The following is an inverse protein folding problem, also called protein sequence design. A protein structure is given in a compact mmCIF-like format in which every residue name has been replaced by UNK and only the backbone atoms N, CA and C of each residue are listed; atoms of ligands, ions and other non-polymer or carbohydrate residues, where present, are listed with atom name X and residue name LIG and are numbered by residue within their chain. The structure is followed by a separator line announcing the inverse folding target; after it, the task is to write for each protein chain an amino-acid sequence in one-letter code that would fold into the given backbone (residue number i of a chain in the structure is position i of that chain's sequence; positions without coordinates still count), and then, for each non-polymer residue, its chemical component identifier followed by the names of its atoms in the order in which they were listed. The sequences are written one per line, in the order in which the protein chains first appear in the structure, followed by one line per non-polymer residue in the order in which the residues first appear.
data_IF_152748725105
#
_entry.id   IF_152748725105
#
_cell.length_a   1.000
_cell.length_b   1.000
_cell.length_c   1.000
_cell.angle_alpha   90.00
_cell.angle_beta   90.00
_cell.angle_gamma   90.00
#
_symmetry.space_group_name_H-M   'P 1'
#
loop_
_entity.id
_entity.type
_entity.pdbx_description
1 polymer ?
#
# COMPACT_ATOMS: atom_id res chain seq x y z
N UNK A 1 -54.04 57.90 -22.12
CA UNK A 1 -53.66 56.91 -22.13
C UNK A 1 -52.37 56.72 -22.51
N UNK A 2 -51.89 56.03 -21.33
CA UNK A 2 -50.15 55.27 -21.40
C UNK A 2 -50.21 54.84 -19.91
N UNK A 3 -50.54 53.66 -19.40
CA UNK A 3 -50.29 52.43 -18.46
C UNK A 3 -48.97 52.41 -18.80
N UNK A 4 -48.11 52.86 -17.22
CA UNK A 4 -47.06 52.69 -16.08
C UNK A 4 -46.84 51.43 -15.42
N UNK A 5 -46.89 50.51 -16.27
CA UNK A 5 -47.16 48.83 -15.08
C UNK A 5 -45.96 48.92 -14.19
N UNK A 6 -45.73 49.26 -13.44
CA UNK A 6 -45.18 48.51 -11.89
C UNK A 6 -44.65 47.07 -12.03
N UNK A 7 -43.73 47.02 -12.22
CA UNK A 7 -43.22 45.53 -12.30
C UNK A 7 -42.51 45.03 -10.27
N UNK A 8 -43.28 44.51 -9.81
CA UNK A 8 -43.19 43.98 -8.70
C UNK A 8 -41.42 43.39 -9.02
N UNK A 9 -40.46 43.13 -7.76
CA UNK A 9 -38.99 42.63 -8.55
C UNK A 9 -39.43 40.88 -7.96
N UNK A 10 -38.77 40.26 -8.67
CA UNK A 10 -38.10 38.54 -8.55
C UNK A 10 -38.04 38.11 -7.78
N UNK A 11 -38.77 37.44 -6.62
CA UNK A 11 -38.45 36.08 -6.06
C UNK A 11 -36.59 35.50 -6.20
N UNK A 12 -35.42 36.11 -6.03
CA UNK A 12 -34.40 35.15 -5.65
C UNK A 12 -34.78 33.84 -5.55
N UNK A 13 -34.19 32.74 -6.31
CA UNK A 13 -34.20 31.33 -5.96
C UNK A 13 -33.51 30.87 -5.00
N UNK A 14 -33.77 30.43 -4.05
CA UNK A 14 -32.73 29.50 -3.34
C UNK A 14 -31.67 28.89 -4.34
N UNK A 15 -30.50 29.07 -4.12
CA UNK A 15 -29.55 28.16 -4.47
C UNK A 15 -29.92 26.92 -3.79
N UNK A 16 -29.97 25.74 -4.48
CA UNK A 16 -30.01 24.18 -4.20
C UNK A 16 -28.56 24.19 -3.64
N UNK A 17 -28.45 23.81 -2.52
CA UNK A 17 -27.19 23.32 -1.58
C UNK A 17 -26.67 22.17 -2.56
N UNK A 18 -25.50 21.83 -2.68
CA UNK A 18 -24.89 21.33 -3.32
C UNK A 18 -24.75 19.81 -2.47
N UNK A 19 -24.67 18.62 -2.71
CA UNK A 19 -24.86 17.58 -1.65
C UNK A 19 -23.27 17.30 -1.44
N UNK A 20 -23.15 17.44 0.23
CA UNK A 20 -22.04 17.75 0.35
C UNK A 20 -20.91 16.44 0.79
N UNK A 21 -21.53 15.36 0.12
CA UNK A 21 -21.54 13.85 0.01
C UNK A 21 -20.94 13.60 -1.89
N UNK A 22 -21.27 14.48 -2.88
CA UNK A 22 -20.63 14.59 -3.77
C UNK A 22 -19.08 14.21 -4.15
N UNK A 23 -18.18 12.77 -4.40
CA UNK A 23 -17.83 12.42 -4.55
C UNK A 23 -17.06 10.79 -3.48
N UNK A 24 -17.94 10.73 -2.98
CA UNK A 24 -17.77 9.38 -2.19
C UNK A 24 -17.94 7.83 -2.96
N UNK A 25 -17.03 6.86 -2.49
CA UNK A 25 -16.99 5.92 -3.24
C UNK A 25 -17.48 5.16 -1.44
N UNK A 26 -18.67 5.03 -1.43
CA UNK A 26 -19.08 4.36 0.24
C UNK A 26 -20.08 3.71 -0.02
N UNK A 27 -20.05 2.79 0.30
CA UNK A 27 -21.65 1.73 0.46
C UNK A 27 -22.87 3.08 1.21
N UNK A 28 -23.82 2.68 0.82
CA UNK A 28 -25.18 3.02 1.20
C UNK A 28 -25.35 3.22 2.43
N UNK A 29 -25.09 1.95 3.25
CA UNK A 29 -24.72 1.93 4.93
C UNK A 29 -24.27 2.66 5.64
N UNK A 30 -22.40 3.24 4.90
CA UNK A 30 -21.62 3.87 5.16
C UNK A 30 -22.30 5.30 5.43
N UNK A 31 -22.91 6.03 4.37
CA UNK A 31 -23.59 7.22 4.03
C UNK A 31 -24.82 7.65 5.05
N UNK A 32 -25.58 6.48 5.01
CA UNK A 32 -26.66 6.29 6.40
C UNK A 32 -26.25 6.40 7.89
N UNK A 33 -25.01 5.16 8.66
CA UNK A 33 -24.21 5.71 9.39
C UNK A 33 -23.52 6.86 9.76
N UNK A 34 -22.76 7.63 8.89
CA UNK A 34 -22.18 9.25 8.96
C UNK A 34 -24.11 9.93 9.08
N UNK A 35 -24.70 9.86 8.25
CA UNK A 35 -25.93 11.15 8.43
C UNK A 35 -26.83 10.72 9.93
N UNK A 36 -26.82 9.38 10.34
CA UNK A 36 -27.07 9.33 11.65
C UNK A 36 -26.39 10.11 13.29
N UNK A 37 -24.52 10.16 12.47
CA UNK A 37 -24.05 10.56 13.46
C UNK A 37 -23.89 11.32 13.93
N UNK A 38 -23.70 11.92 12.46
CA UNK A 38 -24.36 13.91 12.80
C UNK A 38 -25.53 13.91 13.07
N UNK A 39 -26.66 14.04 12.93
CA UNK A 39 -27.88 14.33 13.70
C UNK A 39 -27.97 13.53 14.98
N UNK A 40 -27.30 12.63 15.79
CA UNK A 40 -26.70 12.65 17.26
C UNK A 40 -25.64 13.54 17.69
N UNK A 41 -24.56 14.12 17.16
CA UNK A 41 -23.88 15.11 17.52
C UNK A 41 -24.10 16.32 17.42
N UNK A 42 -25.55 16.51 17.06
CA UNK A 42 -26.38 18.18 16.50
C UNK A 42 -27.37 18.16 17.53
N UNK A 43 -27.48 17.05 18.32
CA UNK A 43 -28.19 16.95 19.97
C UNK A 43 -27.34 17.52 21.08
N UNK A 44 -26.08 17.59 21.15
CA UNK A 44 -25.69 17.62 22.26
C UNK A 44 -25.05 19.24 22.10
N UNK A 45 -25.89 19.74 23.48
CA UNK A 45 -25.63 21.10 23.60
C UNK A 45 -24.49 22.06 24.13
N UNK A 46 -24.09 23.57 23.60
CA UNK A 46 -22.88 23.95 23.83
C UNK A 46 -22.48 24.48 25.28
N UNK A 47 -21.68 24.03 25.59
CA UNK A 47 -20.84 24.49 26.98
C UNK A 47 -20.81 25.77 27.03
N UNK A 48 -21.18 26.14 28.22
CA UNK A 48 -21.39 27.52 28.70
C UNK A 48 -19.30 27.93 29.00
N UNK A 49 -18.71 28.97 29.02
CA UNK A 49 -17.61 28.96 29.80
C UNK A 49 -17.16 28.66 31.54
N UNK A 50 -18.07 29.31 31.72
CA UNK A 50 -18.00 28.78 33.31
C UNK A 50 -18.20 27.26 33.40
N UNK A 51 -18.72 26.56 32.51
CA UNK A 51 -19.20 24.66 32.58
C UNK A 51 -17.50 24.21 32.26
N UNK A 52 -17.41 25.17 31.16
CA UNK A 52 -15.78 24.45 30.69
C UNK A 52 -15.00 24.16 31.22
N UNK A 53 -14.53 24.98 32.59
CA UNK A 53 -13.49 25.22 33.31
C UNK A 53 -13.89 24.34 34.31
N UNK A 54 -15.34 23.98 34.67
CA UNK A 54 -15.42 23.44 35.70
C UNK A 54 -15.03 21.63 35.16
N UNK A 55 -15.38 21.41 33.50
CA UNK A 55 -15.18 19.99 33.42
C UNK A 55 -14.13 19.86 32.96
N UNK A 56 -13.02 21.15 32.75
CA UNK A 56 -11.45 20.78 32.28
C UNK A 56 -10.76 20.57 33.84
N UNK A 57 -11.64 21.18 35.03
CA UNK A 57 -10.62 21.18 36.42
C UNK A 57 -11.00 19.69 36.85
N UNK A 58 -12.11 19.09 36.65
CA UNK A 58 -12.40 17.85 37.22
C UNK A 58 -11.97 16.64 36.22
N UNK A 59 -11.72 16.72 35.00
CA UNK A 59 -11.24 15.94 34.16
C UNK A 59 -9.61 15.88 34.41
N UNK A 60 -9.01 16.97 34.50
CA UNK A 60 -7.77 17.03 35.37
C UNK A 60 -7.96 16.01 36.51
N UNK A 61 -8.46 16.04 37.55
CA UNK A 61 -8.29 15.37 38.82
C UNK A 61 -8.42 14.08 38.15
N UNK A 62 -8.81 13.38 36.97
CA UNK A 62 -8.75 12.13 35.78
C UNK A 62 -10.31 11.57 36.28
N UNK A 63 -11.53 12.33 36.77
CA UNK A 63 -12.51 12.25 36.53
C UNK A 63 -13.21 11.67 34.44
N UNK A 64 -13.44 10.55 34.58
CA UNK A 64 -13.78 10.11 33.11
C UNK A 64 -15.13 10.61 32.81
N UNK A 65 -15.91 10.64 33.49
CA UNK A 65 -17.42 11.34 33.08
C UNK A 65 -17.30 12.59 32.33
N UNK A 66 -16.61 13.53 33.11
CA UNK A 66 -15.86 14.81 33.02
C UNK A 66 -15.33 15.32 31.37
N UNK A 67 -14.12 14.15 31.19
CA UNK A 67 -13.55 14.09 30.10
C UNK A 67 -14.57 13.53 28.54
N UNK A 68 -15.66 12.70 29.56
CA UNK A 68 -16.55 12.13 27.63
C UNK A 68 -17.82 13.57 27.81
N UNK A 69 -18.27 14.07 29.08
CA UNK A 69 -18.96 15.40 28.77
C UNK A 69 -18.21 16.54 28.01
N UNK A 70 -16.97 16.83 28.20
CA UNK A 70 -16.29 18.01 27.84
C UNK A 70 -16.10 17.70 26.38
N UNK A 71 -15.81 16.26 25.86
CA UNK A 71 -15.25 15.87 24.75
C UNK A 71 -16.65 15.91 23.57
N UNK A 72 -18.05 15.23 24.33
CA UNK A 72 -19.15 15.36 23.42
C UNK A 72 -20.10 16.36 23.43
N UNK A 73 -19.70 17.69 23.94
CA UNK A 73 -20.03 19.17 23.84
C UNK A 73 -19.31 19.33 22.17
N UNK A 74 -18.40 18.97 22.11
CA UNK A 74 -16.91 19.31 21.08
C UNK A 74 -16.77 18.41 19.87
N UNK A 75 -17.90 17.36 19.53
CA UNK A 75 -18.12 16.80 18.31
C UNK A 75 -18.06 17.12 17.30
N UNK A 76 -18.75 18.27 17.02
CA UNK A 76 -19.37 19.25 15.93
C UNK A 76 -17.92 20.00 15.51
N UNK A 77 -17.11 20.08 16.35
CA UNK A 77 -15.90 21.00 16.26
C UNK A 77 -14.79 20.06 15.28
N UNK A 78 -14.61 18.76 15.51
CA UNK A 78 -13.88 17.55 15.22
C UNK A 78 -14.11 17.57 13.97
N UNK A 79 -15.90 17.57 13.88
CA UNK A 79 -16.53 17.33 12.10
C UNK A 79 -15.79 18.51 11.29
N UNK A 80 -15.86 20.04 11.73
CA UNK A 80 -15.41 21.06 10.83
C UNK A 80 -13.98 20.91 10.85
N UNK A 81 -13.09 19.95 11.32
CA UNK A 81 -11.53 20.08 11.24
C UNK A 81 -11.31 19.00 10.43
N UNK A 82 -11.71 17.79 10.46
CA UNK A 82 -11.80 16.85 9.66
C UNK A 82 -12.46 16.96 8.21
N UNK A 83 -13.41 18.05 7.71
CA UNK A 83 -13.90 18.38 6.57
C UNK A 83 -12.41 18.72 5.69
N UNK A 84 -11.34 19.26 6.50
CA UNK A 84 -10.45 19.89 5.76
C UNK A 84 -9.20 18.75 5.15
N UNK A 85 -9.41 17.79 5.51
CA UNK A 85 -8.60 16.58 4.94
C UNK A 85 -9.01 15.06 4.51
N UNK A 86 -10.63 15.68 3.82
CA UNK A 86 -11.39 14.93 3.10
C UNK A 86 -11.01 14.38 1.50
N UNK A 87 -11.15 13.41 0.65
CA UNK A 87 -10.37 13.02 -0.21
C UNK A 87 -8.76 12.46 -0.15
N UNK A 88 -8.38 12.24 0.54
CA UNK A 88 -7.02 11.79 0.92
C UNK A 88 -6.74 10.14 1.18
N UNK A 89 -7.24 9.65 0.98
CA UNK A 89 -7.29 8.19 0.79
C UNK A 89 -7.88 7.56 2.28
N UNK A 90 -8.50 8.15 3.01
CA UNK A 90 -8.79 8.11 4.28
C UNK A 90 -10.45 8.26 4.25
N UNK A 91 -11.54 7.68 4.61
CA UNK A 91 -12.70 7.59 4.96
C UNK A 91 -13.02 8.75 5.95
N UNK A 92 -14.06 10.32 5.67
CA UNK A 92 -14.57 10.97 6.09
C UNK A 92 -15.23 10.63 7.55
N UNK A 93 -15.42 9.42 7.88
CA UNK A 93 -16.16 8.69 8.86
C UNK A 93 -14.42 8.36 9.71
N UNK A 94 -13.91 8.13 9.14
CA UNK A 94 -12.45 7.30 10.16
C UNK A 94 -12.09 8.74 10.45
N UNK A 95 -11.72 9.41 9.45
CA UNK A 95 -11.18 10.70 9.52
C UNK A 95 -11.88 11.43 11.21
N UNK A 96 -13.05 11.23 11.08
CA UNK A 96 -13.68 11.96 12.56
C UNK A 96 -13.10 11.45 13.43
N UNK A 97 -13.60 9.96 13.75
CA UNK A 97 -13.19 8.59 14.59
C UNK A 97 -11.92 9.21 15.48
N UNK A 98 -10.90 9.40 14.39
CA UNK A 98 -9.78 9.64 15.04
C UNK A 98 -8.77 11.04 15.45
N UNK A 99 -9.97 12.23 14.47
CA UNK A 99 -9.98 13.19 15.45
C UNK A 99 -10.86 13.25 16.91
N UNK A 100 -11.88 12.25 16.98
CA UNK A 100 -12.28 11.91 18.22
C UNK A 100 -11.28 11.39 19.39
N UNK A 101 -10.42 10.67 18.68
CA UNK A 101 -9.47 9.85 20.14
C UNK A 101 -8.55 11.49 19.87
N UNK A 102 -8.35 12.01 19.16
CA UNK A 102 -7.74 13.48 19.40
C UNK A 102 -8.14 14.31 20.34
N UNK A 103 -9.22 14.53 20.31
CA UNK A 103 -9.83 15.33 21.49
C UNK A 103 -9.98 14.76 22.58
N UNK A 104 -10.30 13.27 22.85
CA UNK A 104 -10.59 12.85 24.37
C UNK A 104 -9.32 13.23 24.95
N UNK A 105 -8.14 12.70 24.02
CA UNK A 105 -6.63 12.87 24.49
C UNK A 105 -6.15 14.58 25.12
N UNK A 106 -6.94 15.33 24.19
CA UNK A 106 -6.92 16.60 24.09
C UNK A 106 -7.64 17.37 25.89
N UNK A 107 -8.44 16.42 25.71
CA UNK A 107 -9.48 16.80 27.11
C UNK A 107 -8.95 16.06 28.47
N UNK A 108 -8.52 15.32 28.38
CA UNK A 108 -7.31 14.81 29.29
C UNK A 108 -6.53 15.21 29.83
N UNK A 109 -5.79 15.99 28.92
CA UNK A 109 -4.65 17.11 29.33
C UNK A 109 -4.62 18.52 29.02
N UNK A 110 -6.31 18.65 29.18
CA UNK A 110 -6.51 20.44 29.31
C UNK A 110 -5.99 21.37 30.56
N UNK A 111 -5.95 22.47 31.07
CA UNK A 111 -5.97 22.93 31.52
C UNK A 111 -6.59 23.94 31.57
N UNK A 112 -7.71 24.15 32.72
CA UNK A 112 -8.80 25.68 32.61
C UNK A 112 -7.79 26.73 33.20
N UNK A 113 -6.65 26.35 33.94
CA UNK A 113 -6.50 27.62 34.60
C UNK A 113 -5.22 28.44 33.85
N UNK A 114 -5.30 27.82 32.60
CA UNK A 114 -4.19 28.99 31.46
C UNK A 114 -5.02 29.76 30.73
N UNK A 115 -6.37 29.76 30.77
CA UNK A 115 -7.10 31.09 30.67
C UNK A 115 -7.42 31.28 29.04
N UNK A 116 -7.45 29.90 27.91
CA UNK A 116 -7.39 29.50 26.76
C UNK A 116 -8.77 28.37 26.75
N UNK A 117 -9.46 29.03 25.44
CA UNK A 117 -10.78 28.03 25.21
C UNK A 117 -9.87 26.81 25.29
N UNK A 118 -10.73 25.81 25.21
CA UNK A 118 -10.23 24.43 25.00
C UNK A 118 -10.35 23.96 23.44
N UNK A 119 -11.11 24.62 22.76
CA UNK A 119 -11.15 24.16 21.11
C UNK A 119 -9.89 24.84 21.01
N UNK A 120 -9.62 25.61 21.23
CA UNK A 120 -8.06 26.50 20.95
C UNK A 120 -6.75 25.67 21.08
N UNK A 121 -6.84 24.92 22.37
CA UNK A 121 -6.24 23.72 23.01
C UNK A 121 -6.01 22.70 22.02
N UNK A 122 -7.55 21.99 22.24
CA UNK A 122 -7.47 20.63 21.11
C UNK A 122 -7.68 20.57 19.73
N UNK A 123 -7.44 21.77 19.02
CA UNK A 123 -7.11 21.53 17.57
C UNK A 123 -5.89 21.25 17.08
N UNK A 124 -4.93 21.07 18.31
CA UNK A 124 -3.69 20.43 17.79
C UNK A 124 -4.35 19.09 17.57
N UNK A 125 -4.04 18.29 18.68
CA UNK A 125 -4.29 17.12 19.10
C UNK A 125 -5.22 16.46 17.99
N UNK A 126 -6.12 17.06 17.67
CA UNK A 126 -7.52 16.96 16.45
C UNK A 126 -6.42 16.65 15.09
N UNK A 127 -5.44 17.52 14.82
CA UNK A 127 -5.10 17.48 13.92
C UNK A 127 -3.87 16.67 13.70
N UNK A 128 -3.00 16.61 15.06
CA UNK A 128 -2.32 15.26 15.18
C UNK A 128 -2.35 13.77 14.54
N UNK A 129 -3.85 13.63 15.62
CA UNK A 129 -4.25 12.43 15.51
C UNK A 129 -4.91 12.04 13.75
N UNK A 130 -5.65 12.95 13.06
CA UNK A 130 -6.06 13.17 11.65
C UNK A 130 -4.95 13.07 11.13
N UNK A 131 -3.87 13.87 11.04
CA UNK A 131 -2.79 13.57 10.45
C UNK A 131 -1.97 11.99 10.58
N UNK A 132 -1.60 11.81 11.64
CA UNK A 132 -1.72 10.41 11.76
C UNK A 132 -1.95 9.29 11.49
N UNK A 133 -3.22 9.32 11.30
CA UNK A 133 -4.24 8.66 10.90
C UNK A 133 -3.74 8.41 9.12
N UNK A 134 -3.80 9.92 8.62
CA UNK A 134 -3.71 9.89 7.20
C UNK A 134 -2.19 8.73 6.43
N UNK A 135 -1.33 9.36 7.68
CA UNK A 135 -0.42 9.21 7.32
C UNK A 135 -0.47 7.53 7.38
N UNK A 136 -0.65 6.75 8.01
CA UNK A 136 -0.70 5.31 8.54
C UNK A 136 -1.36 4.35 7.67
N UNK A 137 -2.81 5.41 7.12
CA UNK A 137 -3.77 4.24 6.30
C UNK A 137 -3.96 4.82 5.30
N UNK A 138 -3.70 6.15 4.67
CA UNK A 138 -4.25 6.96 3.73
C UNK A 138 -3.32 6.29 2.11
N UNK A 139 -3.13 5.47 2.42
CA UNK A 139 -2.05 5.01 1.19
C UNK A 139 -2.39 3.50 1.32
N UNK A 140 -2.35 2.29 0.02
CA UNK A 140 -2.40 1.20 -0.14
C UNK A 140 -0.64 0.86 0.41
N UNK A 141 0.37 1.22 0.42
CA UNK A 141 1.63 1.15 0.24
C UNK A 141 1.84 1.88 1.45
N UNK A 142 2.25 1.62 2.74
CA UNK A 142 2.67 2.36 4.21
C UNK A 142 3.81 3.31 3.94
N UNK A 143 3.83 4.63 4.40
CA UNK A 143 4.96 5.35 4.34
C UNK A 143 5.25 5.51 5.48
N UNK A 144 6.41 5.36 6.53
CA UNK A 144 6.98 5.67 7.32
C UNK A 144 6.68 7.47 8.11
N UNK A 145 6.14 7.16 9.19
CA UNK A 145 5.77 8.30 10.06
C UNK A 145 6.65 9.50 9.93
N UNK A 146 7.85 9.61 9.77
CA UNK A 146 9.13 10.20 9.59
C UNK A 146 9.42 10.76 8.10
N UNK A 147 9.07 9.68 7.45
CA UNK A 147 8.90 10.55 5.93
C UNK A 147 7.26 11.17 5.63
N UNK A 148 6.61 10.81 6.08
CA UNK A 148 5.47 11.18 5.65
C UNK A 148 5.37 12.66 5.70
N UNK A 149 6.01 13.70 6.81
CA UNK A 149 6.45 14.95 6.25
C UNK A 149 6.96 15.32 5.04
N UNK A 150 8.05 14.70 4.70
CA UNK A 150 9.14 14.57 3.57
C UNK A 150 8.29 14.95 2.46
N UNK A 151 7.65 13.66 2.42
CA UNK A 151 6.90 13.32 1.14
C UNK A 151 5.21 14.43 0.71
N UNK A 152 4.95 14.86 2.15
CA UNK A 152 4.05 16.10 2.14
C UNK A 152 4.68 17.53 1.68
N UNK A 153 5.98 18.11 2.09
CA UNK A 153 7.22 19.01 1.43
C UNK A 153 7.14 19.04 0.47
N UNK A 154 7.41 17.82 -0.25
CA UNK A 154 8.34 17.39 -1.75
C UNK A 154 6.91 17.93 -2.42
N UNK A 155 5.39 17.60 -2.21
CA UNK A 155 4.17 17.59 -3.25
C UNK A 155 4.12 18.95 -3.57
N UNK A 156 4.70 19.83 -1.97
CA UNK A 156 4.02 21.06 -1.89
C UNK A 156 5.14 22.03 -3.31
N UNK A 157 6.30 22.09 -2.39
CA UNK A 157 7.22 22.01 -3.96
C UNK A 157 7.03 21.70 -5.04
N UNK A 158 6.42 20.77 -5.44
CA UNK A 158 6.45 19.92 -6.68
C UNK A 158 5.30 21.10 -7.34
N UNK A 159 4.24 21.39 -6.98
CA UNK A 159 3.15 21.80 -7.11
C UNK A 159 3.34 23.24 -7.55
N UNK A 160 4.50 24.02 -6.21
CA UNK A 160 4.97 25.39 -6.24
C UNK A 160 6.08 25.43 -7.71
N UNK A 161 7.02 25.27 -7.74
CA UNK A 161 8.00 24.80 -8.81
C UNK A 161 7.45 24.40 -10.41
N UNK A 162 6.78 23.50 -10.42
CA UNK A 162 5.30 23.44 -11.34
C UNK A 162 4.74 24.32 -12.36
N UNK A 163 4.32 25.33 -11.01
CA UNK A 163 3.93 26.80 -11.66
C UNK A 163 4.85 28.04 -11.79
N UNK A 164 5.85 27.61 -11.12
CA UNK A 164 6.80 28.44 -11.72
C UNK A 164 7.53 28.00 -12.63
N UNK A 165 8.19 26.99 -12.84
CA UNK A 165 8.83 26.32 -14.19
C UNK A 165 8.16 26.14 -15.69
N UNK A 166 6.45 25.90 -15.19
CA UNK A 166 5.70 25.94 -16.42
C UNK A 166 5.99 24.22 -17.10
N UNK A 167 6.71 23.35 -16.36
CA UNK A 167 7.42 22.00 -16.31
C UNK A 167 7.25 21.66 -15.29
N UNK A 168 7.26 19.90 -15.41
CA UNK A 168 7.44 19.03 -13.87
C UNK A 168 9.27 19.42 -13.80
N UNK A 169 9.87 19.48 -12.39
CA UNK A 169 11.12 20.03 -11.89
C UNK A 169 10.99 18.68 -12.13
N UNK A 170 13.02 18.79 -12.10
CA UNK A 170 13.64 17.58 -11.84
C UNK A 170 13.47 17.51 -10.18
N UNK A 171 14.33 16.40 -10.07
CA UNK A 171 14.69 15.60 -8.76
C UNK A 171 15.72 16.67 -8.04
N UNK A 172 16.82 17.15 -8.85
CA UNK A 172 18.05 17.87 -8.29
C UNK A 172 17.33 19.66 -7.90
N UNK A 173 16.23 20.18 -8.46
CA UNK A 173 15.26 21.30 -8.21
C UNK A 173 14.75 20.74 -6.94
N UNK A 174 13.61 19.51 -6.76
CA UNK A 174 13.28 19.38 -5.53
C UNK A 174 13.93 19.27 -4.68
N UNK A 175 15.10 18.49 -4.68
CA UNK A 175 16.18 18.53 -3.44
C UNK A 175 16.63 19.61 -2.86
N UNK A 176 17.30 20.63 -4.20
CA UNK A 176 17.50 22.05 -3.32
C UNK A 176 15.81 22.89 -2.63
N UNK A 177 14.97 22.53 -2.77
CA UNK A 177 13.49 23.52 -2.59
C UNK A 177 13.39 22.87 -1.59
N UNK A 178 14.07 21.29 -0.95
CA UNK A 178 13.47 20.63 0.18
C UNK A 178 14.43 20.35 1.25
N UNK A 179 15.58 20.68 0.79
CA UNK A 179 16.51 20.61 2.06
C UNK A 179 17.13 19.15 1.65
N UNK A 180 16.49 18.13 0.79
CA UNK A 180 16.86 16.62 0.96
C UNK A 180 17.57 15.99 0.02
N UNK A 181 18.42 14.95 0.17
CA UNK A 181 19.40 14.28 -0.95
C UNK A 181 18.26 13.81 -1.78
N UNK A 182 18.89 14.24 -3.62
CA UNK A 182 18.51 13.79 -4.46
C UNK A 182 17.98 12.39 -4.78
N UNK A 183 18.91 11.49 -3.71
CA UNK A 183 18.37 10.10 -4.15
C UNK A 183 17.66 9.81 -2.90
N UNK A 184 17.11 10.30 -1.98
CA UNK A 184 15.83 10.66 -1.00
C UNK A 184 14.23 10.81 -2.13
N UNK A 185 14.81 11.75 -2.40
CA UNK A 185 13.68 12.72 -3.55
C UNK A 185 12.83 11.19 -4.51
N UNK A 186 14.30 10.93 -5.52
CA UNK A 186 13.67 10.02 -6.27
C UNK A 186 13.00 8.78 -5.55
N UNK A 187 13.78 8.12 -4.55
CA UNK A 187 12.81 7.12 -3.52
C UNK A 187 11.38 7.37 -3.36
N UNK A 188 11.09 8.83 -2.34
CA UNK A 188 9.77 9.18 -2.32
C UNK A 188 9.16 9.27 -3.43
N UNK A 189 9.74 9.93 -4.42
CA UNK A 189 8.90 10.09 -6.01
C UNK A 189 8.41 8.76 -6.44
N UNK A 190 9.25 7.40 -6.29
CA UNK A 190 8.83 6.04 -6.60
C UNK A 190 8.09 5.71 -6.14
N UNK A 191 8.33 5.83 -4.66
CA UNK A 191 6.47 5.32 -3.56
C UNK A 191 5.39 6.31 -4.09
N UNK A 192 5.42 7.06 -4.72
CA UNK A 192 3.93 7.84 -4.93
C UNK A 192 3.49 7.57 -6.43
N UNK A 193 4.47 6.65 -7.27
CA UNK A 193 3.25 6.33 -8.02
C UNK A 193 1.66 6.15 -7.82
N UNK A 194 0.97 6.62 -8.53
CA UNK A 194 -0.22 6.52 -8.72
C UNK A 194 -0.51 4.96 -8.83
N UNK A 195 -1.43 4.44 -7.91
CA UNK A 195 -1.96 3.23 -7.67
C UNK A 195 -2.92 2.57 -8.69
N UNK A 196 -2.66 1.95 -9.97
CA UNK A 196 -3.59 1.46 -10.83
C UNK A 196 -4.12 0.26 -10.13
N UNK A 197 -5.33 0.83 -10.84
CA UNK A 197 -6.61 -0.38 -10.10
C UNK A 197 -6.54 -1.50 -11.51
N UNK A 198 -6.27 -3.00 -11.00
CA UNK A 198 -5.90 -3.70 -12.01
C UNK A 198 -7.86 -4.38 -12.45
N UNK A 199 -8.50 -3.64 -11.82
CA UNK A 199 -9.62 -4.43 -11.72
C UNK A 199 -10.36 -3.26 -12.74
N UNK A 200 -9.82 -2.06 -12.81
CA UNK A 200 -10.44 -1.06 -13.96
C UNK A 200 -10.45 -1.27 -15.39
N UNK A 201 -11.89 -0.97 -15.67
CA UNK A 201 -12.06 -1.46 -17.30
C UNK A 201 -10.91 -0.84 -17.97
N UNK A 202 -10.58 -1.68 -19.14
CA UNK A 202 -9.58 -0.85 -20.14
C UNK A 202 -10.98 -0.60 -21.53
N UNK A 203 -10.43 0.25 -22.09
CA UNK A 203 -11.77 1.24 -23.23
C UNK A 203 -12.83 1.07 -23.24
N UNK A 204 -13.60 1.09 -24.73
CA UNK A 204 -15.40 0.93 -24.53
C UNK A 204 -15.77 -0.42 -23.90
N UNK A 205 -15.29 -1.13 -24.11
CA UNK A 205 -15.73 -2.59 -23.78
C UNK A 205 -15.72 -3.25 -22.24
N UNK A 206 -16.79 -3.12 -21.45
CA UNK A 206 -16.81 -3.13 -19.97
C UNK A 206 -16.28 -4.48 -19.31
N UNK A 207 -15.94 -5.41 -20.44
CA UNK A 207 -15.79 -6.85 -20.48
C UNK A 207 -13.85 -7.33 -20.35
N UNK A 208 -13.46 -6.01 -20.95
CA UNK A 208 -11.98 -6.37 -20.54
C UNK A 208 -11.16 -5.48 -19.79
N UNK A 209 -10.64 -5.84 -18.53
CA UNK A 209 -10.17 -5.85 -17.39
C UNK A 209 -8.47 -5.58 -17.74
N UNK A 210 -8.13 -5.10 -16.59
CA UNK A 210 -6.15 -4.57 -17.14
C UNK A 210 -5.68 -6.14 -16.37
N UNK A 211 -6.70 -6.68 -15.31
CA UNK A 211 -6.27 -8.43 -15.10
C UNK A 211 -5.78 -9.18 -15.97
N UNK A 212 -6.57 -8.75 -16.67
CA UNK A 212 -6.92 -10.03 -18.18
C UNK A 212 -5.43 -10.40 -19.10
N UNK A 213 -4.49 -8.90 -19.00
CA UNK A 213 -3.62 -8.38 -19.86
C UNK A 213 -2.15 -9.20 -19.10
N UNK A 214 -2.03 -8.91 -17.55
CA UNK A 214 -1.27 -9.27 -16.78
C UNK A 214 -1.28 -11.30 -17.39
N UNK A 215 -0.65 -11.53 -18.10
CA UNK A 215 -0.47 -12.72 -18.53
C UNK A 215 0.51 -13.48 -17.59
N UNK A 216 0.59 -14.25 -16.81
CA UNK A 216 1.77 -14.74 -15.45
C UNK A 216 3.06 -15.42 -16.46
N UNK A 217 4.03 -15.26 -16.64
CA UNK A 217 5.22 -15.60 -16.70
C UNK A 217 5.86 -16.91 -16.29
N UNK A 218 4.75 -17.46 -15.48
CA UNK A 218 4.88 -18.15 -14.78
C UNK A 218 4.16 -19.48 -14.88
N UNK A 219 3.27 -19.12 -16.42
CA UNK A 219 2.43 -20.16 -16.93
C UNK A 219 3.47 -21.07 -18.28
N UNK A 220 3.95 -22.53 -17.42
CA UNK A 220 5.50 -23.15 -17.79
C UNK A 220 4.66 -23.30 -19.71
N UNK A 221 5.52 -22.85 -20.36
CA UNK A 221 4.90 -23.40 -21.50
C UNK A 221 4.57 -24.86 -21.79
N UNK A 222 3.79 -25.14 -22.62
CA UNK A 222 3.22 -27.17 -22.67
C UNK A 222 4.22 -27.09 -23.24
N UNK A 223 4.81 -26.34 -24.27
CA UNK A 223 6.11 -26.86 -25.05
C UNK A 223 7.32 -27.20 -24.38
N UNK A 224 7.82 -26.51 -23.37
CA UNK A 224 9.25 -26.77 -22.33
C UNK A 224 8.70 -27.73 -21.54
N UNK A 225 7.56 -27.90 -21.08
CA UNK A 225 7.05 -29.63 -20.28
C UNK A 225 7.73 -30.61 -21.12
N UNK A 226 7.14 -30.49 -22.35
CA UNK A 226 7.24 -31.83 -22.95
C UNK A 226 8.69 -31.82 -23.58
N UNK A 227 9.48 -30.49 -23.90
CA UNK A 227 10.49 -30.57 -23.88
C UNK A 227 11.89 -31.54 -22.79
N UNK A 228 11.51 -30.91 -21.23
CA UNK A 228 11.50 -31.45 -20.16
C UNK A 228 12.28 -32.67 -20.15
N UNK A 229 10.30 -33.00 -20.37
CA UNK A 229 10.15 -34.64 -20.15
C UNK A 229 10.76 -35.63 -21.07
N UNK A 230 10.93 -35.15 -22.40
CA UNK A 230 11.74 -35.67 -23.74
C UNK A 230 13.47 -35.61 -23.45
N UNK A 231 13.76 -34.92 -22.81
CA UNK A 231 15.28 -34.29 -21.96
C UNK A 231 15.40 -35.78 -20.70
N UNK A 232 14.10 -35.25 -20.19
CA UNK A 232 14.83 -36.70 -18.91
C UNK A 232 14.69 -38.12 -19.50
N UNK A 233 13.65 -38.42 -20.54
CA UNK A 233 13.66 -39.69 -20.89
C UNK A 233 14.90 -39.91 -21.91
N UNK A 234 15.54 -38.94 -22.46
CA UNK A 234 16.38 -39.27 -23.73
C UNK A 234 17.68 -39.52 -22.71
N UNK A 235 17.68 -39.15 -21.50
CA UNK A 235 18.71 -38.90 -20.39
C UNK A 235 19.04 -40.29 -19.33
N UNK A 236 17.90 -41.21 -19.06
CA UNK A 236 17.54 -42.09 -18.63
C UNK A 236 17.94 -43.17 -19.96
N UNK A 237 17.79 -43.00 -20.90
CA UNK A 237 18.15 -44.12 -22.20
C UNK A 237 19.12 -44.05 -22.74
N UNK A 238 20.30 -42.88 -21.94
CA UNK A 238 21.69 -42.97 -22.34
C UNK A 238 22.53 -43.46 -21.37
N UNK A 239 21.46 -43.67 -19.83
CA UNK A 239 22.09 -43.93 -18.79
C UNK A 239 21.69 -45.03 -18.74
N UNK A 240 21.02 -46.18 -19.15
CA UNK A 240 20.66 -47.41 -19.58
C UNK A 240 22.31 -48.30 -20.65
N UNK A 241 22.38 -47.37 -21.34
CA UNK A 241 23.97 -48.23 -22.33
C UNK A 241 25.03 -48.34 -21.54
N UNK A 242 25.21 -47.74 -20.00
CA UNK A 242 26.36 -47.42 -19.18
C UNK A 242 26.29 -48.96 -18.52
N UNK A 243 27.24 -49.05 -17.87
CA UNK A 243 27.61 -50.29 -16.82
C UNK A 243 26.73 -49.78 -15.70
N UNK A 244 26.01 -50.46 -14.80
CA UNK A 244 24.96 -50.00 -13.77
C UNK A 244 25.67 -49.53 -12.86
N UNK A 245 26.94 -49.99 -12.77
CA UNK A 245 27.90 -48.85 -11.52
C UNK A 245 28.29 -47.96 -11.94
N UNK A 246 28.63 -47.47 -13.35
CA UNK A 246 28.81 -46.44 -13.97
C UNK A 246 27.53 -45.38 -14.16
N UNK A 247 26.44 -45.96 -14.50
CA UNK A 247 25.24 -45.27 -14.34
C UNK A 247 24.74 -45.04 -12.98
N UNK A 248 25.14 -45.50 -11.97
CA UNK A 248 24.57 -45.07 -10.47
C UNK A 248 25.34 -43.94 -9.90
N UNK A 249 26.86 -44.13 -10.13
CA UNK A 249 27.21 -42.72 -9.67
C UNK A 249 26.82 -41.53 -11.05
N UNK A 250 26.92 -41.45 -11.69
CA UNK A 250 26.31 -40.28 -12.69
C UNK A 250 25.22 -39.85 -12.06
N UNK A 251 24.16 -40.84 -11.33
CA UNK A 251 22.79 -40.15 -11.20
C UNK A 251 22.68 -39.85 -9.73
N UNK A 252 23.85 -40.24 -8.98
CA UNK A 252 23.81 -39.56 -7.46
C UNK A 252 24.63 -38.52 -7.84
N UNK A 253 25.44 -38.01 -8.24
CA UNK A 253 26.59 -37.09 -8.90
C UNK A 253 25.96 -35.68 -9.21
N UNK A 254 24.82 -36.10 -10.02
CA UNK A 254 23.82 -34.83 -10.88
C UNK A 254 22.41 -34.63 -9.96
N UNK A 255 21.95 -35.66 -8.99
CA UNK A 255 20.95 -35.27 -8.33
C UNK A 255 20.12 -36.28 -9.60
N UNK A 256 20.40 -36.84 -10.24
CA UNK A 256 19.02 -37.44 -11.73
C UNK A 256 17.71 -38.17 -10.54
N UNK A 257 16.32 -38.04 -10.86
CA UNK A 257 15.51 -39.17 -10.51
C UNK A 257 14.86 -38.48 -9.20
N UNK A 258 15.19 -37.30 -8.68
CA UNK A 258 14.58 -36.41 -7.67
C UNK A 258 15.33 -36.41 -6.49
N UNK A 259 16.79 -37.53 -6.93
CA UNK A 259 17.52 -37.23 -6.01
C UNK A 259 18.50 -36.15 -5.72
N UNK A 260 18.96 -35.82 -4.47
CA UNK A 260 19.79 -34.45 -4.37
C UNK A 260 21.41 -34.83 -4.85
N UNK A 261 21.66 -33.87 -5.35
CA UNK A 261 23.38 -33.82 -5.94
C UNK A 261 24.36 -34.40 -4.79
N UNK A 262 25.21 -35.17 -4.53
CA UNK A 262 26.24 -35.96 -3.73
C UNK A 262 27.84 -35.47 -4.23
N UNK A 263 28.62 -35.80 -3.22
CA UNK A 263 29.77 -35.29 -3.67
C UNK A 263 30.77 -36.27 -3.84
N UNK A 264 31.68 -36.38 -4.46
CA UNK A 264 32.51 -37.21 -4.96
C UNK A 264 33.25 -38.45 -3.37
N UNK A 265 33.26 -37.54 -2.33
CA UNK A 265 33.33 -38.06 -1.42
C UNK A 265 32.11 -38.76 -0.88
N UNK A 266 30.92 -38.65 -0.64
CA UNK A 266 29.73 -39.24 -0.28
C UNK A 266 29.38 -40.42 -0.98
N UNK A 267 29.76 -40.51 -2.52
CA UNK A 267 29.09 -40.87 -3.13
C UNK A 267 29.93 -42.29 -2.91
N UNK A 268 31.75 -41.97 -2.96
CA UNK A 268 32.54 -42.93 -2.71
C UNK A 268 32.53 -43.91 -1.19
N UNK A 269 31.67 -43.34 0.07
CA UNK A 269 31.54 -43.72 0.94
C UNK A 269 30.42 -44.79 0.95
N UNK A 270 28.98 -44.29 0.49
CA UNK A 270 28.24 -44.85 0.03
C UNK A 270 28.37 -46.34 -0.66
N UNK A 271 29.19 -45.93 -2.00
CA UNK A 271 29.41 -47.45 -2.89
C UNK A 271 30.97 -48.23 -2.15
N UNK A 272 31.55 -47.73 -0.71
CA UNK A 272 32.82 -48.82 -0.56
C UNK A 272 34.17 -48.69 -1.29
N UNK A 273 34.32 -47.46 -1.95
CA UNK A 273 35.33 -47.29 -2.71
C UNK A 273 35.85 -45.74 -2.83
N UNK A 274 37.27 -44.68 -2.72
CA UNK A 274 37.63 -44.56 -2.79
C UNK A 274 37.41 -43.29 -3.69
N UNK A 275 37.44 -42.15 -3.34
CA UNK A 275 36.93 -40.15 -3.90
C UNK A 275 37.42 -40.97 -5.53
N UNK A 276 38.80 -41.18 -5.24
CA UNK A 276 39.79 -40.86 -6.81
C UNK A 276 39.03 -41.92 -7.75
N UNK A 277 38.40 -43.06 -6.83
CA UNK A 277 37.50 -44.21 -7.96
C UNK A 277 36.53 -43.94 -8.70
N UNK A 278 35.78 -42.60 -7.47
CA UNK A 278 34.65 -42.76 -8.34
C UNK A 278 34.79 -41.18 -9.38
N UNK A 279 35.89 -40.76 -9.11
CA UNK A 279 36.18 -39.46 -10.32
C UNK A 279 36.39 -40.60 -11.40
N UNK A 280 36.92 -41.70 -11.16
CA UNK A 280 37.48 -42.44 -12.32
C UNK A 280 36.34 -42.72 -13.36
N UNK A 281 35.54 -43.11 -12.59
CA UNK A 281 34.34 -44.07 -13.06
C UNK A 281 33.30 -42.76 -13.41
N UNK A 282 33.02 -41.58 -12.83
CA UNK A 282 32.29 -40.88 -13.96
C UNK A 282 33.27 -40.24 -14.89
N UNK A 283 34.52 -40.17 -15.10
CA UNK A 283 35.24 -39.42 -16.20
C UNK A 283 35.16 -40.08 -17.26
N UNK A 284 35.32 -41.81 -17.18
CA UNK A 284 34.81 -42.61 -17.86
C UNK A 284 33.69 -43.24 -18.48
N UNK A 285 32.59 -43.02 -17.37
CA UNK A 285 31.14 -42.66 -17.55
C UNK A 285 31.23 -41.88 -19.31
N UNK A 286 31.28 -40.86 -18.58
CA UNK A 286 30.86 -39.35 -19.52
C UNK A 286 31.70 -39.58 -20.77
N UNK A 287 33.05 -40.30 -20.69
CA UNK A 287 33.39 -40.25 -22.01
C UNK A 287 33.04 -41.29 -22.78
N UNK A 288 32.11 -42.34 -22.14
CA UNK A 288 31.43 -43.47 -23.41
C UNK A 288 30.40 -42.75 -23.61
N UNK A 289 29.71 -42.12 -22.95
CA UNK A 289 28.29 -41.27 -23.04
C UNK A 289 28.69 -39.87 -24.75
N UNK A 290 29.52 -39.48 -24.70
CA UNK A 290 30.30 -38.65 -25.59
C UNK A 290 30.62 -39.17 -26.99
N UNK A 291 31.13 -40.63 -26.76
CA UNK A 291 31.68 -41.21 -27.88
C UNK A 291 30.40 -42.34 -28.39
N UNK A 292 29.68 -42.09 -27.69
CA UNK A 292 28.02 -43.01 -28.53
C UNK A 292 27.34 -41.83 -29.24
N UNK A 293 26.52 -43.22 -29.76
CA UNK A 293 25.18 -42.66 -30.82
C UNK A 293 24.42 -41.80 -30.05
N UNK A 294 24.13 -41.86 -29.02
CA UNK A 294 23.05 -41.06 -27.92
C UNK A 294 23.49 -39.87 -27.68
N UNK A 295 24.92 -39.67 -27.33
CA UNK A 295 25.64 -38.51 -26.70
C UNK A 295 25.09 -37.58 -28.08
N UNK A 296 25.10 -37.68 -29.04
CA UNK A 296 24.58 -36.84 -30.46
C UNK A 296 23.22 -36.21 -30.34
N UNK A 297 22.48 -37.21 -29.67
CA UNK A 297 20.90 -36.91 -29.64
C UNK A 297 20.83 -36.32 -28.60
N UNK A 298 21.35 -36.26 -27.03
CA UNK A 298 21.18 -34.92 -26.17
C UNK A 298 22.02 -33.72 -26.81
N UNK A 299 23.04 -33.69 -27.47
CA UNK A 299 23.30 -32.57 -28.26
C UNK A 299 22.06 -31.67 -29.14
N UNK A 300 20.99 -32.09 -29.41
CA UNK A 300 20.00 -31.47 -30.04
C UNK A 300 19.15 -30.94 -28.79
N UNK A 301 19.48 -31.16 -27.45
CA UNK A 301 18.24 -30.50 -26.71
C UNK A 301 19.30 -29.60 -26.15
N UNK A 302 20.88 -29.15 -26.38
CA UNK A 302 21.13 -27.75 -25.83
C UNK A 302 21.86 -27.37 -27.10
N UNK A 303 21.16 -27.32 -27.88
CA UNK A 303 21.37 -26.38 -29.03
C UNK A 303 19.97 -25.22 -29.18
#
# INVERSE_FOLDING_TARGET
MSTVATQAPARRKRKSRKNPLAGFSATIEEQSALDQYLRDVSRHELITPEREKELGALAQAGDEDAVQELARANLRFVISVAKKYQNRGVSLTDLIQEGNVGLVTAARKFDPEQGVKFISYAVWWIRQAILASLANHGRAVRVPLNRASDLARIFREKERLKQELRREPTAEELSVATDLTPELVESLQTLNAAEIRLDAPIGDSEDSQLVERFITEEAAEPELEVESRLLGEAISEALEILEPRDAKVLRLYFGLEGEREHTLEEIGNMLGVTRERIRQLRDRALRRLREGNKGAALESFAA
#
